data_IF_515199779333
#
_entry.id   IF_515199779333
#
_cell.length_a   1.000
_cell.length_b   1.000
_cell.length_c   1.000
_cell.angle_alpha   90.00
_cell.angle_beta   90.00
_cell.angle_gamma   90.00
#
_symmetry.space_group_name_H-M   'P 1'
#
loop_
_entity.id
_entity.type
_entity.pdbx_description
1 polymer ?
#
# COMPACT_ATOMS: atom_id res chain seq x y z
N UNK A 1 32.04 30.66 -21.94
CA UNK A 1 30.92 30.40 -22.25
C UNK A 1 29.39 30.40 -21.31
N UNK A 2 28.77 31.43 -21.81
CA UNK A 2 27.37 31.65 -20.71
C UNK A 2 26.39 30.04 -21.27
N UNK A 3 26.58 29.03 -20.63
CA UNK A 3 25.67 27.60 -20.31
C UNK A 3 24.49 28.29 -19.84
N UNK A 4 23.58 28.72 -20.92
CA UNK A 4 22.31 29.00 -20.00
C UNK A 4 21.10 27.85 -19.87
N UNK A 5 21.53 26.59 -20.29
CA UNK A 5 20.94 25.75 -20.27
C UNK A 5 21.87 24.65 -19.71
N UNK A 6 21.48 23.74 -18.58
CA UNK A 6 21.84 22.65 -18.67
C UNK A 6 20.75 21.24 -18.75
N UNK A 7 21.06 20.34 -19.26
CA UNK A 7 20.49 19.27 -19.31
C UNK A 7 20.73 17.72 -19.24
N UNK A 8 19.91 17.00 -19.18
CA UNK A 8 20.67 15.43 -18.93
C UNK A 8 21.09 15.04 -20.60
N UNK A 9 21.52 13.71 -20.49
CA UNK A 9 21.79 13.33 -21.97
C UNK A 9 20.82 12.34 -22.48
N UNK A 10 19.74 12.05 -21.79
CA UNK A 10 18.82 11.45 -22.16
C UNK A 10 17.11 12.59 -21.90
N UNK A 11 17.62 13.69 -22.22
CA UNK A 11 16.71 14.50 -21.82
C UNK A 11 14.92 14.45 -23.14
N UNK A 12 14.15 14.41 -22.79
CA UNK A 12 12.79 14.10 -23.89
C UNK A 12 12.11 15.10 -23.32
N UNK A 13 11.51 16.15 -23.71
CA UNK A 13 10.28 16.86 -22.87
C UNK A 13 9.31 16.28 -22.42
N UNK A 14 9.02 16.57 -21.46
CA UNK A 14 7.82 15.74 -20.89
C UNK A 14 8.00 14.29 -20.68
N UNK A 15 8.73 13.79 -20.96
CA UNK A 15 9.09 12.51 -20.91
C UNK A 15 10.59 12.00 -20.18
N UNK A 16 11.50 12.02 -20.25
CA UNK A 16 12.45 11.61 -19.57
C UNK A 16 13.57 13.04 -19.69
N UNK A 17 14.63 12.22 -18.35
CA UNK A 17 15.85 13.08 -18.10
C UNK A 17 15.54 14.99 -16.98
N UNK A 18 16.23 15.38 -17.01
CA UNK A 18 16.06 16.84 -16.66
C UNK A 18 16.09 17.87 -17.54
N UNK A 19 16.34 18.94 -17.22
CA UNK A 19 16.77 20.01 -18.42
C UNK A 19 16.43 21.23 -16.87
N UNK A 20 17.20 22.96 -17.09
CA UNK A 20 17.46 23.47 -16.10
C UNK A 20 17.87 24.60 -16.93
N UNK A 21 16.91 25.48 -17.62
CA UNK A 21 16.99 26.83 -17.83
C UNK A 21 17.47 28.06 -17.13
N UNK A 22 18.37 27.98 -16.63
CA UNK A 22 18.87 29.14 -16.32
C UNK A 22 18.56 30.44 -16.46
N UNK A 23 18.18 31.41 -17.39
CA UNK A 23 17.80 32.49 -18.32
C UNK A 23 16.10 32.86 -18.07
N UNK A 24 15.67 31.39 -18.14
CA UNK A 24 13.94 31.56 -17.57
C UNK A 24 13.56 30.91 -16.37
N UNK A 25 14.46 30.86 -15.77
CA UNK A 25 14.62 30.05 -14.19
C UNK A 25 13.40 28.67 -14.19
N UNK A 26 13.59 27.71 -15.05
CA UNK A 26 13.02 26.92 -15.41
C UNK A 26 13.55 25.39 -15.08
N UNK A 27 12.52 24.78 -14.31
CA UNK A 27 13.14 23.44 -14.46
C UNK A 27 12.18 22.14 -14.65
N UNK A 28 12.89 21.35 -15.28
CA UNK A 28 11.74 20.17 -15.60
C UNK A 28 13.12 18.83 -15.25
N UNK A 29 12.30 17.96 -14.52
CA UNK A 29 12.87 16.76 -13.93
C UNK A 29 11.28 15.78 -14.15
N UNK A 30 11.60 14.77 -15.39
CA UNK A 30 10.99 13.73 -16.01
C UNK A 30 11.82 12.89 -15.48
N UNK A 31 10.98 11.91 -14.68
CA UNK A 31 11.66 10.31 -14.58
C UNK A 31 10.97 9.34 -16.05
N UNK A 32 12.18 9.53 -16.55
CA UNK A 32 11.61 8.58 -17.70
C UNK A 32 11.70 7.19 -17.09
N UNK A 33 10.78 6.05 -17.42
CA UNK A 33 10.26 4.86 -16.81
C UNK A 33 11.91 4.12 -17.40
N UNK A 34 12.84 3.87 -16.52
CA UNK A 34 13.52 2.82 -17.37
C UNK A 34 12.31 1.06 -17.28
N UNK A 35 11.82 1.35 -17.85
CA UNK A 35 10.83 0.33 -18.46
C UNK A 35 11.99 -0.95 -18.93
N UNK A 36 12.31 -1.38 -18.05
CA UNK A 36 12.70 -3.03 -18.84
C UNK A 36 11.74 -3.64 -19.32
N UNK A 37 11.51 -3.38 -20.51
CA UNK A 37 10.43 -3.99 -21.70
C UNK A 37 9.50 -2.93 -21.50
N UNK A 38 9.36 -1.54 -22.47
CA UNK A 38 8.18 -1.01 -22.86
C UNK A 38 6.94 -1.86 -23.15
N UNK A 39 5.59 -1.58 -22.58
CA UNK A 39 4.56 -2.31 -22.97
C UNK A 39 4.21 -1.95 -24.64
N UNK A 40 4.28 -3.03 -25.36
CA UNK A 40 3.62 -2.71 -26.64
C UNK A 40 3.39 -1.40 -26.88
N UNK A 41 3.31 -0.91 -28.19
CA UNK A 41 2.27 0.22 -28.32
C UNK A 41 0.92 -0.50 -29.11
N UNK A 42 0.71 -1.81 -30.08
CA UNK A 42 -0.19 -2.87 -30.22
C UNK A 42 -1.11 -2.99 -29.43
N UNK A 43 -2.44 -2.82 -29.74
CA UNK A 43 -3.47 -3.58 -28.46
C UNK A 43 -2.87 -4.66 -28.18
N UNK A 44 -3.49 -5.00 -27.38
CA UNK A 44 -2.93 -6.39 -26.33
C UNK A 44 -4.41 -6.79 -26.00
N UNK A 45 -4.18 -8.10 -25.69
CA UNK A 45 -5.61 -9.07 -25.54
C UNK A 45 -5.80 -8.48 -24.29
N UNK A 46 -6.42 -7.95 -23.67
CA UNK A 46 -6.91 -7.63 -22.23
C UNK A 46 -8.73 -8.67 -21.56
N UNK A 47 -8.76 -8.59 -20.50
CA UNK A 47 -9.75 -9.19 -19.77
C UNK A 47 -10.64 -8.00 -19.16
N UNK A 48 -11.59 -7.91 -19.83
CA UNK A 48 -12.56 -6.97 -19.58
C UNK A 48 -13.80 -7.33 -18.77
N UNK A 49 -13.90 -6.45 -17.68
CA UNK A 49 -15.14 -7.15 -16.41
C UNK A 49 -16.24 -6.39 -16.94
N UNK A 50 -17.50 -7.37 -17.42
CA UNK A 50 -18.27 -6.83 -17.82
C UNK A 50 -19.29 -6.13 -16.63
N UNK A 51 -19.33 -6.99 -15.57
CA UNK A 51 -20.38 -6.36 -14.68
C UNK A 51 -19.57 -7.18 -13.37
N UNK A 52 -19.96 -6.39 -11.88
CA UNK A 52 -19.89 -6.91 -10.88
C UNK A 52 -20.50 -7.26 -9.69
N UNK A 53 -21.46 -8.47 -9.11
CA UNK A 53 -22.10 -8.02 -7.89
C UNK A 53 -21.64 -8.88 -6.76
N UNK A 54 -22.10 -8.31 -5.64
CA UNK A 54 -22.34 -9.13 -4.29
C UNK A 54 -23.36 -10.23 -4.38
N UNK A 55 -22.55 -11.32 -3.58
CA UNK A 55 -23.83 -12.63 -3.34
C UNK A 55 -25.24 -11.67 -3.00
N UNK A 56 -24.97 -10.94 -2.15
CA UNK A 56 -26.94 -10.81 -1.75
C UNK A 56 -27.68 -9.81 -2.91
N UNK A 57 -26.71 -9.66 -4.23
CA UNK A 57 -27.65 -9.01 -5.32
C UNK A 57 -27.56 -10.15 -6.54
N UNK A 58 -27.03 -11.33 -6.19
CA UNK A 58 -27.08 -12.61 -7.00
C UNK A 58 -28.47 -13.36 -6.82
N UNK A 59 -29.46 -13.67 -7.62
CA UNK A 59 -30.70 -14.04 -6.55
C UNK A 59 -30.39 -15.34 -6.32
N UNK A 60 -30.63 -16.24 -5.39
CA UNK A 60 -30.12 -17.35 -4.46
C UNK A 60 -31.05 -18.40 -5.32
N UNK A 61 -32.33 -18.10 -5.74
CA UNK A 61 -32.90 -19.35 -6.32
C UNK A 61 -32.96 -19.65 -7.48
N UNK A 62 -32.17 -21.13 -7.87
CA UNK A 62 -31.51 -21.47 -9.45
C UNK A 62 -32.00 -20.85 -10.63
N UNK A 63 -33.45 -21.08 -10.87
CA UNK A 63 -34.27 -20.59 -11.82
C UNK A 63 -33.60 -19.00 -12.26
N UNK A 64 -33.97 -18.20 -10.88
CA UNK A 64 -34.37 -17.01 -11.31
C UNK A 64 -32.49 -16.30 -11.38
N UNK A 65 -31.14 -17.17 -10.91
CA UNK A 65 -29.91 -16.90 -10.76
C UNK A 65 -29.66 -17.31 -12.24
N UNK A 66 -30.18 -18.34 -12.84
CA UNK A 66 -30.11 -18.68 -14.18
C UNK A 66 -30.51 -17.76 -15.30
N UNK A 67 -31.93 -17.59 -14.96
CA UNK A 67 -32.66 -16.12 -15.87
C UNK A 67 -31.80 -14.80 -15.78
N UNK A 68 -31.07 -14.25 -14.44
CA UNK A 68 -30.45 -12.99 -13.92
C UNK A 68 -29.09 -13.43 -14.93
N UNK A 69 -28.58 -14.36 -14.57
CA UNK A 69 -26.96 -14.57 -15.37
C UNK A 69 -27.26 -14.77 -17.03
N UNK A 70 -27.93 -15.32 -17.69
CA UNK A 70 -28.36 -15.17 -19.34
C UNK A 70 -28.74 -13.65 -19.67
N UNK A 71 -29.26 -12.89 -18.67
CA UNK A 71 -29.69 -11.35 -19.05
C UNK A 71 -28.50 -10.51 -18.94
N UNK A 72 -27.66 -10.87 -18.07
CA UNK A 72 -26.36 -10.12 -17.82
C UNK A 72 -25.24 -10.86 -19.40
N UNK A 73 -25.24 -11.68 -19.63
CA UNK A 73 -24.51 -12.38 -21.06
C UNK A 73 -24.99 -11.75 -21.65
N UNK A 74 -26.04 -10.99 -22.34
CA UNK A 74 -27.00 -11.00 -23.35
C UNK A 74 -26.09 -9.38 -22.86
N UNK A 75 -25.81 -8.99 -22.30
CA UNK A 75 -24.98 -7.38 -22.51
C UNK A 75 -23.47 -7.38 -23.40
N UNK A 76 -22.51 -8.35 -22.89
CA UNK A 76 -21.87 -8.45 -23.61
C UNK A 76 -22.00 -8.95 -24.70
N UNK A 77 -21.16 -8.76 -25.80
CA UNK A 77 -21.07 -7.97 -27.05
C UNK A 77 -21.16 -9.31 -27.56
N UNK A 78 -21.68 -9.90 -28.69
CA UNK A 78 -22.25 -11.17 -29.11
C UNK A 78 -20.77 -11.49 -29.90
N UNK A 79 -19.87 -11.36 -30.09
CA UNK A 79 -18.62 -11.93 -30.52
C UNK A 79 -17.91 -12.62 -29.05
N UNK A 80 -17.86 -12.15 -28.06
CA UNK A 80 -17.31 -12.39 -27.10
C UNK A 80 -18.15 -13.25 -25.87
N UNK A 81 -19.50 -13.32 -26.50
CA UNK A 81 -20.31 -14.08 -25.09
C UNK A 81 -20.08 -15.57 -24.95
N UNK A 82 -19.99 -16.44 -26.27
CA UNK A 82 -18.93 -17.92 -25.90
C UNK A 82 -17.87 -18.06 -24.76
N UNK A 83 -16.96 -16.87 -24.77
CA UNK A 83 -15.92 -17.04 -24.06
C UNK A 83 -16.03 -15.70 -22.89
N UNK A 84 -17.54 -15.62 -22.67
CA UNK A 84 -17.64 -15.05 -21.25
C UNK A 84 -17.09 -16.01 -20.10
N UNK A 85 -16.91 -15.34 -18.39
CA UNK A 85 -16.50 -16.57 -18.09
C UNK A 85 -17.43 -15.57 -16.63
N UNK A 86 -17.46 -16.85 -15.43
CA UNK A 86 -18.15 -16.46 -14.67
C UNK A 86 -17.11 -16.64 -13.56
N UNK A 87 -16.69 -16.09 -12.79
CA UNK A 87 -16.28 -16.61 -11.06
C UNK A 87 -17.08 -15.80 -10.24
N UNK A 88 -16.93 -16.79 -9.20
CA UNK A 88 -17.17 -16.07 -7.66
C UNK A 88 -16.15 -16.08 -6.66
N UNK A 89 -16.00 -15.03 -6.07
CA UNK A 89 -14.29 -15.13 -5.01
C UNK A 89 -15.10 -14.26 -3.77
N UNK A 90 -14.11 -15.33 -2.64
CA UNK A 90 -14.03 -14.03 -1.15
C UNK A 90 -13.07 -12.87 -1.83
N UNK A 91 -13.32 -11.47 -1.93
CA UNK A 91 -12.32 -10.92 -1.42
C UNK A 91 -12.13 -10.05 -0.34
N UNK A 92 -12.85 -10.50 0.97
CA UNK A 92 -12.72 -9.96 2.58
C UNK A 92 -11.13 -10.04 2.54
N UNK A 93 -10.75 -9.25 3.27
CA UNK A 93 -9.45 -9.22 3.68
C UNK A 93 -8.52 -10.38 4.48
N UNK A 94 -9.62 -11.03 4.98
CA UNK A 94 -9.29 -12.33 6.12
C UNK A 94 -10.03 -13.34 5.66
N UNK A 95 -10.79 -13.27 4.48
CA UNK A 95 -11.60 -13.90 3.69
C UNK A 95 -12.18 -14.75 4.37
N UNK A 96 -13.48 -14.34 5.42
CA UNK A 96 -14.00 -14.47 6.11
C UNK A 96 -15.79 -14.35 5.24
N UNK A 97 -15.79 -14.44 3.99
CA UNK A 97 -16.83 -14.44 3.16
C UNK A 97 -17.90 -13.41 3.58
N UNK A 98 -17.18 -12.47 3.99
CA UNK A 98 -18.08 -10.81 4.42
C UNK A 98 -18.30 -10.18 2.94
N UNK A 99 -17.15 -10.35 1.96
CA UNK A 99 -17.60 -10.12 0.41
C UNK A 99 -17.55 -10.64 -0.31
N UNK A 100 -18.25 -11.60 -0.77
CA UNK A 100 -18.27 -12.46 -1.86
C UNK A 100 -18.87 -11.52 -2.47
N UNK A 101 -18.18 -11.55 -4.06
CA UNK A 101 -18.43 -11.37 -5.19
C UNK A 101 -18.56 -11.87 -6.19
N UNK A 102 -19.77 -11.83 -7.14
CA UNK A 102 -19.47 -12.74 -8.50
C UNK A 102 -19.65 -11.69 -9.75
N UNK A 103 -18.34 -12.03 -10.50
CA UNK A 103 -18.11 -11.09 -11.55
C UNK A 103 -17.82 -12.09 -13.22
N UNK A 104 -18.70 -11.06 -13.73
CA UNK A 104 -18.70 -11.37 -15.23
C UNK A 104 -17.68 -10.86 -16.35
N UNK A 105 -16.76 -11.68 -16.62
CA UNK A 105 -15.32 -11.34 -16.78
C UNK A 105 -15.58 -11.97 -19.00
N UNK A 106 -14.79 -11.23 -19.66
CA UNK A 106 -14.71 -11.56 -20.96
C UNK A 106 -13.25 -11.05 -21.57
N UNK A 107 -12.73 -11.79 -22.91
CA UNK A 107 -11.44 -11.59 -23.41
C UNK A 107 -11.58 -10.81 -24.36
N UNK A 108 -10.90 -9.64 -24.88
CA UNK A 108 -10.83 -9.04 -26.32
C UNK A 108 -9.40 -8.15 -26.37
N UNK A 109 -9.56 -7.75 -27.88
CA UNK A 109 -8.51 -6.89 -27.81
C UNK A 109 -8.59 -5.45 -27.76
N UNK A 110 -7.02 -4.95 -26.79
CA UNK A 110 -7.77 -3.38 -27.00
C UNK A 110 -8.13 -2.38 -28.17
N UNK A 111 -8.98 -1.44 -27.91
CA UNK A 111 -9.23 -0.85 -28.65
C UNK A 111 -7.98 0.23 -29.02
N UNK A 112 -7.93 0.98 -30.09
CA UNK A 112 -6.69 1.37 -30.83
C UNK A 112 -6.56 2.83 -29.51
N UNK A 113 -8.06 3.34 -29.26
CA UNK A 113 -7.95 4.17 -28.15
C UNK A 113 -7.63 3.74 -26.64
N UNK A 114 -7.89 2.46 -26.22
CA UNK A 114 -7.55 2.35 -25.13
C UNK A 114 -5.53 1.75 -25.13
N UNK A 115 -5.36 1.48 -26.15
CA UNK A 115 -4.17 0.70 -26.30
C UNK A 115 -2.86 2.75 -26.43
N UNK A 116 -4.23 3.54 -27.29
CA UNK A 116 -3.21 4.88 -26.80
C UNK A 116 -3.19 5.60 -25.63
N UNK A 117 -4.27 5.30 -24.95
CA UNK A 117 -4.34 5.79 -23.94
C UNK A 117 -3.16 4.83 -22.78
N UNK A 118 -3.02 3.93 -22.89
CA UNK A 118 -2.15 2.89 -22.09
C UNK A 118 -0.29 3.50 -22.02
N UNK A 119 -0.54 4.07 -23.76
CA UNK A 119 1.15 4.70 -23.81
C UNK A 119 0.95 6.13 -23.45
N UNK A 120 0.32 6.49 -23.59
CA UNK A 120 0.06 8.06 -22.99
C UNK A 120 0.11 8.17 -21.34
N UNK A 121 -0.28 6.79 -20.52
CA UNK A 121 -0.47 6.64 -19.09
C UNK A 121 1.16 6.19 -18.99
N UNK A 122 2.12 5.61 -19.80
CA UNK A 122 3.48 5.69 -19.73
C UNK A 122 4.49 7.17 -19.42
N UNK A 123 3.56 8.48 -19.44
CA UNK A 123 4.31 9.63 -19.23
C UNK A 123 4.32 9.18 -17.52
N UNK A 124 5.57 8.96 -17.01
CA UNK A 124 6.20 8.85 -15.99
C UNK A 124 5.99 10.17 -14.79
N UNK A 125 6.11 10.09 -13.81
CA UNK A 125 5.95 11.23 -12.51
C UNK A 125 7.03 12.28 -13.47
N UNK A 126 6.33 13.61 -13.34
CA UNK A 126 7.34 14.46 -14.00
C UNK A 126 7.30 16.00 -13.02
N UNK A 127 7.89 16.58 -12.82
CA UNK A 127 7.94 18.06 -12.00
C UNK A 127 8.39 18.99 -12.62
N UNK A 128 7.86 20.48 -12.99
CA UNK A 128 8.32 21.48 -13.84
C UNK A 128 7.83 22.45 -12.68
N UNK A 129 8.85 23.14 -12.58
CA UNK A 129 9.03 24.29 -11.69
C UNK A 129 9.26 25.61 -13.04
N UNK A 130 8.48 26.93 -12.74
CA UNK A 130 8.44 27.94 -13.43
C UNK A 130 8.06 28.98 -13.12
N UNK A 131 7.71 30.21 -13.67
CA UNK A 131 7.21 31.10 -12.88
C UNK A 131 5.98 31.61 -12.13
N UNK A 132 4.86 30.72 -12.83
CA UNK A 132 4.03 30.25 -12.26
C UNK A 132 3.66 29.64 -11.65
N UNK A 133 4.66 28.79 -10.77
CA UNK A 133 4.90 27.60 -9.70
C UNK A 133 5.37 26.50 -9.66
N UNK A 134 5.38 25.40 -8.85
CA UNK A 134 5.32 24.12 -9.11
C UNK A 134 4.30 23.08 -9.70
N UNK A 135 4.62 22.64 -10.73
CA UNK A 135 3.57 21.34 -11.19
C UNK A 135 4.46 19.90 -11.05
N UNK A 136 3.55 18.75 -10.25
CA UNK A 136 4.12 17.72 -9.97
C UNK A 136 2.71 16.95 -10.85
N UNK A 137 3.46 16.21 -11.79
CA UNK A 137 2.26 15.30 -12.97
C UNK A 137 2.82 13.62 -12.47
N UNK A 138 1.89 12.72 -12.41
CA UNK A 138 1.94 11.74 -12.43
C UNK A 138 0.72 10.64 -13.46
N UNK A 139 1.31 9.79 -14.62
CA UNK A 139 0.55 9.33 -15.34
C UNK A 139 0.02 10.15 -16.27
N UNK A 140 0.40 11.22 -16.71
CA UNK A 140 -0.40 12.36 -17.47
C UNK A 140 -0.93 13.21 -16.89
N UNK A 141 -1.33 13.02 -15.61
CA UNK A 141 -2.59 13.93 -15.15
C UNK A 141 -1.57 15.02 -13.74
N UNK A 142 -2.13 16.21 -13.83
CA UNK A 142 -1.67 17.39 -12.74
C UNK A 142 -2.27 16.53 -11.41
N UNK A 143 -1.29 16.41 -10.42
CA UNK A 143 -1.33 15.50 -8.91
C UNK A 143 -1.59 17.05 -8.48
N UNK A 144 -0.23 17.57 -8.14
CA UNK A 144 -0.03 19.02 -6.97
C UNK A 144 0.18 20.00 -8.23
N UNK A 145 -0.02 21.22 -7.60
CA UNK A 145 0.13 22.50 -8.20
C UNK A 145 -0.02 23.40 -6.88
N UNK A 146 0.82 23.99 -6.93
CA UNK A 146 1.90 25.21 -6.19
C UNK A 146 2.05 26.51 -6.34
N UNK A 147 1.21 27.41 -6.99
CA UNK A 147 1.60 28.88 -7.50
C UNK A 147 0.44 29.50 -8.09
N UNK A 148 0.34 29.93 -9.29
CA UNK A 148 -1.07 30.63 -9.57
C UNK A 148 -2.12 29.50 -10.79
N UNK A 149 -3.32 29.11 -10.12
CA UNK A 149 -4.20 28.98 -10.62
C UNK A 149 -4.61 30.00 -11.75
N UNK A 150 -4.02 29.02 -13.61
CA UNK A 150 -4.91 29.63 -14.68
C UNK A 150 -6.60 29.23 -14.78
N UNK A 151 -6.87 30.32 -15.49
CA UNK A 151 -8.55 30.49 -15.48
C UNK A 151 -9.43 29.55 -16.04
N UNK A 152 -8.60 28.99 -16.73
CA UNK A 152 -9.18 27.92 -18.38
C UNK A 152 -9.27 26.11 -17.43
N UNK A 153 -8.62 25.86 -16.50
CA UNK A 153 -8.91 24.89 -16.04
C UNK A 153 -9.50 23.94 -15.12
N UNK A 154 -10.57 22.94 -15.49
CA UNK A 154 -11.57 22.41 -14.55
C UNK A 154 -10.73 21.91 -13.45
N UNK A 155 -11.08 22.02 -12.46
CA UNK A 155 -10.39 21.51 -11.32
C UNK A 155 -10.49 20.20 -11.23
N UNK A 156 -9.30 19.15 -11.36
CA UNK A 156 -9.27 18.09 -11.31
C UNK A 156 -10.17 17.87 -9.80
N UNK A 157 -10.72 17.01 -9.38
CA UNK A 157 -10.60 16.90 -8.02
C UNK A 157 -9.39 16.77 -7.02
N UNK A 158 -8.92 17.61 -6.41
CA UNK A 158 -8.41 18.01 -5.52
C UNK A 158 -8.62 16.92 -4.26
N UNK A 159 -7.82 16.18 -3.88
CA UNK A 159 -8.11 15.11 -2.70
C UNK A 159 -8.02 15.82 -1.26
N UNK A 160 -7.79 17.00 -1.59
CA UNK A 160 -7.69 17.98 0.03
C UNK A 160 -8.26 19.46 -0.72
N UNK A 161 -9.63 19.83 -0.85
CA UNK A 161 -10.23 21.22 -1.05
C UNK A 161 -11.04 21.37 0.17
N UNK A 162 -10.92 21.18 1.60
CA UNK A 162 -11.32 21.69 2.36
C UNK A 162 -11.50 23.59 2.27
N UNK A 163 -12.55 24.11 1.85
CA UNK A 163 -13.15 25.45 1.51
C UNK A 163 -13.16 26.05 2.77
N UNK A 164 -12.85 25.29 4.13
CA UNK A 164 -12.73 26.73 5.11
C UNK A 164 -11.55 26.72 5.95
N UNK A 165 -10.34 26.07 5.11
CA UNK A 165 -8.76 26.46 5.28
C UNK A 165 -7.87 27.74 4.43
N UNK A 166 -8.56 28.23 3.37
CA UNK A 166 -8.13 29.48 2.76
C UNK A 166 -7.88 30.35 3.94
N UNK A 167 -8.58 31.15 4.37
CA UNK A 167 -8.52 32.20 5.84
C UNK A 167 -7.48 31.74 6.64
N UNK A 168 -6.89 30.50 7.39
CA UNK A 168 -5.94 30.03 8.04
C UNK A 168 -4.70 29.91 7.56
N UNK A 169 -4.68 29.96 6.48
CA UNK A 169 -3.09 29.30 5.86
C UNK A 169 -2.66 31.09 5.56
N UNK A 170 -3.70 31.25 4.72
CA UNK A 170 -3.27 33.13 4.74
C UNK A 170 -3.11 34.07 5.76
N UNK A 171 -3.70 33.92 6.71
CA UNK A 171 -3.17 35.02 7.61
C UNK A 171 -2.20 34.19 8.50
N UNK A 172 -1.90 32.70 8.31
CA UNK A 172 -0.76 32.47 9.51
C UNK A 172 0.75 32.75 8.41
N UNK A 173 0.64 32.98 6.95
CA UNK A 173 1.69 33.91 6.05
C UNK A 173 1.84 35.28 6.28
N UNK A 174 0.74 35.97 6.48
CA UNK A 174 0.86 37.20 6.71
C UNK A 174 1.13 37.27 7.97
N UNK A 175 1.27 36.78 9.28
CA UNK A 175 1.79 36.98 10.49
C UNK A 175 3.40 36.64 10.92
N UNK A 176 4.02 35.59 9.50
CA UNK A 176 5.06 35.45 9.49
C UNK A 176 6.42 36.20 9.48
N UNK A 177 6.60 36.40 10.78
CA UNK A 177 7.98 37.14 10.95
C UNK A 177 9.25 36.20 11.29
N UNK A 178 9.72 36.29 10.15
CA UNK A 178 11.23 35.47 10.14
C UNK A 178 11.85 36.30 11.58
N UNK A 179 12.15 34.81 12.87
CA UNK A 179 13.11 34.89 13.64
C UNK A 179 12.55 34.79 15.26
N UNK A 180 11.06 35.35 15.54
CA UNK A 180 10.54 35.53 16.85
C UNK A 180 10.31 34.08 16.95
N UNK A 181 9.66 32.93 16.40
CA UNK A 181 8.75 32.24 16.62
C UNK A 181 9.81 30.62 17.04
N UNK A 182 11.37 30.41 17.08
CA UNK A 182 11.48 29.00 17.44
C UNK A 182 12.23 28.98 18.48
N UNK A 183 11.63 29.82 19.35
CA UNK A 183 12.48 29.77 20.88
C UNK A 183 11.33 29.29 21.92
N UNK A 184 10.42 29.34 21.52
CA UNK A 184 9.48 29.00 23.00
C UNK A 184 8.46 27.38 22.44
N UNK A 185 8.81 26.78 22.43
CA UNK A 185 8.75 25.62 22.81
C UNK A 185 6.95 25.04 22.84
N UNK A 186 6.37 25.69 21.58
CA UNK A 186 5.21 24.68 22.19
C UNK A 186 4.47 24.84 19.86
N UNK A 187 4.40 23.87 19.44
CA UNK A 187 4.81 23.41 18.04
C UNK A 187 5.62 22.99 17.14
N UNK A 188 5.63 21.45 17.41
CA UNK A 188 6.32 20.61 16.78
C UNK A 188 5.71 20.24 15.37
N UNK A 189 5.41 21.59 14.37
CA UNK A 189 5.34 21.30 13.12
C UNK A 189 6.52 21.02 12.44
N UNK A 190 6.58 19.87 11.72
CA UNK A 190 6.88 19.33 10.47
C UNK A 190 8.03 20.05 9.80
N UNK A 191 8.44 21.02 10.06
CA UNK A 191 9.62 21.60 9.23
C UNK A 191 11.08 21.55 9.65
N UNK A 192 11.16 20.39 10.80
CA UNK A 192 12.15 20.00 11.28
C UNK A 192 12.64 18.12 10.77
N UNK A 193 11.67 18.03 9.38
CA UNK A 193 11.27 16.69 9.19
C UNK A 193 12.18 16.64 7.99
N UNK A 194 12.75 17.77 7.33
CA UNK A 194 13.54 17.54 6.34
C UNK A 194 14.96 18.46 6.73
N UNK A 195 16.04 17.48 6.16
CA UNK A 195 17.53 17.49 6.53
C UNK A 195 18.29 18.19 4.86
N UNK A 196 18.50 18.93 4.57
CA UNK A 196 19.37 18.95 3.28
C UNK A 196 21.34 18.81 3.85
N UNK A 197 21.41 17.74 3.27
CA UNK A 197 22.54 17.75 3.54
C UNK A 197 23.80 18.24 2.79
N UNK A 198 24.73 19.29 3.06
CA UNK A 198 25.63 19.69 1.96
C UNK A 198 26.86 19.50 2.20
N UNK A 199 27.42 19.08 0.83
CA UNK A 199 29.10 19.02 1.38
C UNK A 199 30.09 19.75 0.41
N UNK A 200 31.20 20.16 0.84
CA UNK A 200 31.92 21.00 -0.16
C UNK A 200 32.62 20.38 -0.97
N UNK A 201 32.34 20.90 -2.29
CA UNK A 201 33.23 20.34 -3.83
C UNK A 201 34.48 20.87 -3.32
N UNK A 202 35.62 20.15 -4.21
CA UNK A 202 37.29 20.90 -4.23
C UNK A 202 37.06 22.16 -4.70
N UNK A 203 36.75 22.98 -4.83
CA UNK A 203 36.67 23.95 -5.13
C UNK A 203 36.35 25.52 -4.19
N UNK A 204 35.91 24.55 -3.08
CA UNK A 204 35.71 24.98 -1.76
C UNK A 204 33.60 25.76 -1.85
N UNK A 205 32.98 25.34 -2.80
CA UNK A 205 31.80 25.97 -2.50
C UNK A 205 30.71 24.81 -2.13
N UNK A 206 29.37 25.02 -1.23
CA UNK A 206 28.96 23.99 -0.70
C UNK A 206 27.82 23.71 -1.52
N UNK A 207 27.53 22.20 -2.02
CA UNK A 207 26.59 21.82 -3.03
C UNK A 207 25.64 20.80 -2.20
N UNK A 208 24.59 20.74 -2.34
CA UNK A 208 23.83 19.57 -1.88
C UNK A 208 24.03 18.36 -2.16
N UNK A 209 24.09 17.33 -1.47
CA UNK A 209 24.17 15.92 -1.74
C UNK A 209 23.36 15.18 -1.22
N UNK A 210 22.00 15.37 -0.92
CA UNK A 210 21.20 14.70 -0.35
C UNK A 210 20.21 15.87 0.28
N UNK A 211 18.61 15.46 -0.08
CA UNK A 211 17.71 15.45 1.09
C UNK A 211 17.03 14.54 2.19
N UNK A 212 16.96 14.38 3.38
CA UNK A 212 16.49 13.49 4.24
C UNK A 212 15.39 13.83 4.44
N UNK A 213 14.10 12.77 5.05
CA UNK A 213 13.56 12.71 6.14
C UNK A 213 13.77 12.93 7.56
N UNK A 214 13.85 14.07 8.12
CA UNK A 214 14.62 14.36 9.70
C UNK A 214 14.33 13.26 10.68
N UNK A 215 15.02 12.14 10.38
CA UNK A 215 14.91 11.04 11.35
C UNK A 215 16.28 11.40 11.98
N UNK A 216 16.54 11.77 13.37
CA UNK A 216 17.18 12.04 14.09
C UNK A 216 18.46 10.67 14.04
N UNK A 217 19.40 10.68 13.35
CA UNK A 217 20.40 9.31 13.55
C UNK A 217 20.91 9.18 14.74
N UNK A 218 20.83 10.20 15.59
CA UNK A 218 21.08 9.50 17.04
C UNK A 218 20.13 8.36 17.99
N UNK A 219 19.05 8.44 16.97
CA UNK A 219 17.97 7.70 17.58
C UNK A 219 18.27 6.50 16.55
N UNK A 220 18.71 6.34 15.61
CA UNK A 220 19.12 4.83 14.67
C UNK A 220 20.16 4.65 14.94
N UNK A 221 21.51 5.34 15.28
CA UNK A 221 22.81 4.90 15.97
C UNK A 221 22.76 3.84 17.07
N UNK A 222 22.20 2.66 16.79
CA UNK A 222 22.77 1.43 17.87
C UNK A 222 24.40 1.16 17.89
N UNK A 223 24.78 1.20 19.08
CA UNK A 223 26.13 1.17 19.30
C UNK A 223 27.28 0.18 18.72
N UNK A 224 26.19 -0.63 17.12
CA UNK A 224 26.48 -1.47 16.40
C UNK A 224 26.68 -1.34 14.69
N UNK A 225 26.79 0.12 14.88
CA UNK A 225 26.49 0.72 13.56
C UNK A 225 27.61 0.60 12.59
N UNK A 226 28.91 0.33 13.50
CA UNK A 226 30.01 -0.04 13.02
C UNK A 226 30.11 -1.36 11.79
N UNK A 227 29.31 -2.23 12.31
CA UNK A 227 29.45 -3.81 11.79
C UNK A 227 28.56 -3.90 10.62
N UNK A 228 27.37 -3.20 10.43
CA UNK A 228 26.56 -3.20 9.15
C UNK A 228 27.55 -2.25 7.72
N UNK A 229 27.93 -1.34 8.58
CA UNK A 229 28.69 -0.61 7.43
C UNK A 229 29.99 -1.24 6.97
N UNK A 230 30.39 -1.96 7.90
CA UNK A 230 31.33 -2.92 7.17
C UNK A 230 31.42 -4.09 6.42
N UNK A 231 30.07 -4.71 6.55
CA UNK A 231 29.25 -5.75 5.71
C UNK A 231 29.05 -5.15 4.30
N UNK A 232 28.39 -4.31 4.47
CA UNK A 232 28.19 -3.61 3.13
C UNK A 232 29.14 -3.20 2.50
N UNK A 233 30.51 -2.38 2.79
CA UNK A 233 31.83 -2.34 2.67
C UNK A 233 32.26 -3.55 2.07
N UNK A 234 32.16 -4.62 2.17
CA UNK A 234 32.72 -5.93 1.85
C UNK A 234 31.67 -6.62 0.69
N UNK A 235 30.90 -5.91 0.52
CA UNK A 235 30.01 -6.76 -0.09
C UNK A 235 29.01 -7.81 0.41
N UNK A 236 28.89 -8.19 1.31
CA UNK A 236 29.08 -10.01 1.95
C UNK A 236 27.15 -10.00 1.85
N UNK A 237 26.32 -9.91 1.04
CA UNK A 237 24.77 -10.10 1.49
C UNK A 237 24.57 -10.63 2.24
N UNK A 238 25.53 -11.96 2.93
CA UNK A 238 25.11 -13.19 4.07
C UNK A 238 25.08 -11.85 5.64
N UNK A 239 26.10 -11.64 5.50
CA UNK A 239 26.57 -10.75 6.77
C UNK A 239 25.35 -10.01 6.57
N UNK A 240 25.04 -8.74 5.72
CA UNK A 240 23.84 -7.96 5.84
C UNK A 240 22.93 -8.49 6.25
N UNK A 241 22.06 -9.53 5.74
CA UNK A 241 20.97 -10.32 6.21
C UNK A 241 21.08 -11.01 7.62
N UNK A 242 21.76 -11.23 7.95
CA UNK A 242 21.84 -12.02 9.34
C UNK A 242 22.17 -10.90 10.18
N UNK A 243 22.87 -9.77 10.10
CA UNK A 243 22.42 -8.31 10.33
C UNK A 243 21.01 -7.61 10.70
N UNK A 244 20.23 -7.51 9.67
CA UNK A 244 19.15 -7.22 9.65
C UNK A 244 17.83 -7.76 10.42
N UNK A 245 18.11 -9.29 10.13
CA UNK A 245 17.52 -10.49 10.78
C UNK A 245 17.34 -10.15 12.43
N UNK A 246 18.67 -10.13 12.85
CA UNK A 246 19.25 -10.06 14.17
C UNK A 246 18.58 -8.61 15.13
N UNK A 247 18.53 -7.55 13.82
CA UNK A 247 18.07 -6.39 14.52
C UNK A 247 16.49 -6.10 15.03
N UNK A 248 15.82 -6.52 13.46
CA UNK A 248 14.26 -7.42 13.41
C UNK A 248 13.82 -7.89 14.75
N UNK A 249 14.34 -8.92 14.82
CA UNK A 249 14.35 -10.23 16.32
C UNK A 249 14.51 -9.54 17.60
N UNK A 250 15.03 -8.25 17.86
CA UNK A 250 15.16 -7.17 19.00
C UNK A 250 14.27 -6.50 18.92
N UNK A 251 12.99 -6.34 18.35
CA UNK A 251 12.22 -5.41 18.61
C UNK A 251 11.46 -6.17 18.90
N UNK A 252 10.62 -4.85 20.23
CA UNK A 252 9.75 -5.26 21.37
C UNK A 252 8.27 -6.07 20.63
N UNK A 253 8.06 -5.69 19.34
CA UNK A 253 7.00 -6.12 18.16
C UNK A 253 7.32 -7.76 17.99
N UNK A 254 8.54 -7.88 17.75
CA UNK A 254 9.05 -9.50 17.58
C UNK A 254 9.23 -9.94 18.75
N UNK A 255 9.44 -9.13 19.91
CA UNK A 255 9.19 -10.00 21.13
C UNK A 255 7.86 -10.51 21.31
N UNK A 256 7.05 -9.88 21.31
CA UNK A 256 5.44 -9.78 21.63
C UNK A 256 5.07 -10.60 20.50
N UNK A 257 4.89 -11.07 19.64
CA UNK A 257 4.48 -12.13 18.45
C UNK A 257 5.14 -13.31 19.11
N UNK A 258 6.48 -13.61 19.58
CA UNK A 258 6.82 -14.58 19.59
C UNK A 258 6.22 -15.03 21.06
N UNK A 259 5.99 -14.43 21.55
CA UNK A 259 5.56 -14.55 23.19
C UNK A 259 4.06 -14.76 22.99
N UNK A 260 3.00 -14.61 21.66
CA UNK A 260 1.70 -15.17 21.42
C UNK A 260 1.74 -15.98 20.95
N UNK A 261 2.52 -16.46 20.03
CA UNK A 261 2.70 -17.78 19.46
C UNK A 261 3.05 -18.79 20.68
N UNK A 262 4.21 -18.62 21.34
CA UNK A 262 3.78 -19.34 22.35
C UNK A 262 3.11 -20.21 22.78
N UNK A 263 1.96 -19.08 23.74
CA UNK A 263 1.21 -19.19 24.19
C UNK A 263 -0.35 -19.69 23.58
N UNK A 264 -0.23 -19.48 22.30
CA UNK A 264 -1.13 -19.98 21.19
C UNK A 264 -0.74 -21.82 20.96
N UNK A 265 0.64 -21.70 21.00
CA UNK A 265 0.78 -22.77 20.80
C UNK A 265 0.79 -24.10 22.25
N UNK A 266 0.95 -23.26 23.46
CA UNK A 266 0.84 -23.98 24.57
C UNK A 266 -1.06 -24.18 24.95
N UNK A 267 -2.07 -23.65 24.42
CA UNK A 267 -3.26 -23.58 24.74
C UNK A 267 -3.65 -24.69 23.73
N UNK A 268 -3.43 -24.68 22.66
CA UNK A 268 -3.42 -25.97 21.50
C UNK A 268 -2.93 -27.09 21.65
N UNK A 269 -1.92 -27.28 22.52
CA UNK A 269 -1.21 -28.72 23.57
C UNK A 269 -2.00 -28.89 24.29
N UNK A 270 -2.70 -28.09 25.69
CA UNK A 270 -3.78 -28.58 26.48
C UNK A 270 -4.88 -28.93 25.47
N UNK A 271 -5.48 -28.41 24.62
CA UNK A 271 -6.45 -28.65 23.82
C UNK A 271 -6.52 -29.52 23.69
N UNK A 272 -5.45 -30.68 23.18
CA UNK A 272 -4.91 -31.49 22.79
C UNK A 272 -5.06 -32.77 23.46
N UNK A 273 -4.33 -32.29 24.68
CA UNK A 273 -4.29 -33.45 25.88
C UNK A 273 -5.52 -33.74 25.97
N UNK A 274 -6.25 -32.49 26.28
CA UNK A 274 -7.89 -32.99 26.69
C UNK A 274 -8.76 -33.63 26.09
N UNK A 275 -8.23 -33.37 24.63
CA UNK A 275 -8.86 -34.57 23.86
C UNK A 275 -8.78 -35.60 23.82
N UNK A 276 -7.58 -35.83 24.16
CA UNK A 276 -6.65 -37.46 24.03
C UNK A 276 -7.09 -37.98 25.34
N UNK A 277 -7.28 -37.62 26.44
CA UNK A 277 -7.97 -37.61 27.61
C UNK A 277 -9.21 -38.56 27.40
N UNK A 278 -10.03 -37.54 26.84
CA UNK A 278 -11.87 -37.63 26.72
C UNK A 278 -12.06 -39.04 25.53
N UNK A 279 -10.96 -38.98 24.89
CA UNK A 279 -11.10 -40.21 23.82
C UNK A 279 -10.61 -41.52 24.40
N UNK A 280 -9.49 -41.75 25.25
CA UNK A 280 -9.12 -42.75 26.28
C UNK A 280 -10.36 -42.85 27.14
N UNK A 281 -11.34 -42.18 27.83
CA UNK A 281 -11.98 -42.28 28.65
C UNK A 281 -13.31 -43.04 27.83
N UNK A 282 -13.57 -42.59 26.46
CA UNK A 282 -14.64 -43.38 25.61
C UNK A 282 -14.36 -44.21 25.39
N UNK A 283 -12.85 -44.67 24.94
CA UNK A 283 -12.22 -46.09 24.46
C UNK A 283 -12.50 -46.96 25.68
N UNK A 284 -12.61 -46.87 26.83
CA UNK A 284 -12.77 -47.30 28.23
C UNK A 284 -14.24 -47.70 28.46
N UNK A 285 -15.12 -46.63 28.57
CA UNK A 285 -16.48 -46.72 28.96
C UNK A 285 -16.91 -47.54 27.34
N UNK A 286 -16.42 -47.57 26.44
CA UNK A 286 -16.95 -48.55 25.59
C UNK A 286 -16.42 -49.75 25.45
N UNK A 287 -15.31 -50.37 26.31
CA UNK A 287 -15.26 -51.53 26.49
C UNK A 287 -15.29 -52.43 28.14
N UNK A 288 -16.62 -51.47 28.11
CA UNK A 288 -17.35 -51.82 29.34
C UNK A 288 -17.19 -51.64 31.20
N UNK A 289 -15.78 -50.69 30.83
CA UNK A 289 -15.49 -50.44 32.44
C UNK A 289 -16.52 -49.07 33.11
N UNK A 290 -17.21 -49.93 34.04
CA UNK A 290 -18.64 -49.03 34.86
C UNK A 290 -17.63 -47.89 35.21
N UNK A 291 -16.63 -47.98 35.94
CA UNK A 291 -16.19 -46.36 36.03
C UNK A 291 -15.51 -45.72 35.38
N UNK A 292 -14.59 -45.70 34.06
CA UNK A 292 -14.77 -45.00 33.21
C UNK A 292 -16.19 -44.13 32.59
N UNK A 293 -17.07 -45.04 32.41
CA UNK A 293 -18.44 -44.46 31.90
C UNK A 293 -19.37 -43.39 32.84
N UNK A 294 -18.84 -43.55 34.40
CA UNK A 294 -19.56 -42.41 35.46
C UNK A 294 -18.53 -41.11 34.95
N UNK A 295 -17.24 -41.86 34.69
CA UNK A 295 -16.48 -40.27 35.04
C UNK A 295 -16.70 -39.93 33.57
N UNK A 296 -17.04 -40.13 32.47
CA UNK A 296 -17.34 -39.52 31.28
C UNK A 296 -18.79 -39.11 31.16
N UNK A 297 -19.75 -39.14 32.11
CA UNK A 297 -20.93 -39.03 32.02
C UNK A 297 -20.59 -37.32 32.86
N UNK A 298 -19.85 -37.36 34.15
CA UNK A 298 -19.94 -36.60 35.50
C UNK A 298 -19.05 -35.29 34.11
N UNK A 299 -18.40 -35.80 33.32
CA UNK A 299 -17.65 -34.62 33.00
C UNK A 299 -18.34 -33.88 31.63
N UNK A 300 -19.02 -34.53 31.14
CA UNK A 300 -20.19 -34.19 29.89
C UNK A 300 -20.92 -33.19 30.89
N UNK A 301 -21.58 -33.52 32.03
CA UNK A 301 -22.90 -32.66 32.54
C UNK A 301 -22.23 -31.69 33.25
N UNK A 302 -20.57 -31.51 33.36
CA UNK A 302 -20.36 -30.57 34.07
C UNK A 302 -20.20 -29.67 33.08
N UNK A 303 -19.56 -29.87 31.48
CA UNK A 303 -19.44 -29.31 30.48
C UNK A 303 -21.04 -28.42 30.06
N UNK A 304 -22.27 -29.27 30.24
CA UNK A 304 -23.32 -28.64 30.04
C UNK A 304 -23.58 -27.52 31.15
N UNK A 305 -23.55 -27.89 32.29
CA UNK A 305 -23.57 -26.81 33.16
C UNK A 305 -22.77 -25.66 33.06
N UNK A 306 -21.89 -25.07 32.53
CA UNK A 306 -21.02 -24.33 32.63
C UNK A 306 -21.17 -23.45 31.41
N UNK A 307 -21.45 -24.12 30.18
CA UNK A 307 -22.43 -24.03 29.00
C UNK A 307 -23.58 -23.29 29.46
N UNK A 308 -24.49 -23.47 29.76
CA UNK A 308 -25.52 -23.23 29.79
C UNK A 308 -25.46 -22.22 31.36
N UNK A 309 -24.58 -21.68 31.97
CA UNK A 309 -24.06 -20.92 32.72
C UNK A 309 -23.85 -19.56 32.11
N UNK A 310 -23.18 -19.64 31.17
CA UNK A 310 -22.43 -18.60 30.11
C UNK A 310 -23.47 -18.29 29.18
N UNK A 311 -24.93 -19.00 29.05
CA UNK A 311 -25.88 -18.40 28.03
C UNK A 311 -27.04 -17.74 29.57
N UNK A 312 -26.86 -17.44 30.62
CA UNK A 312 -27.47 -16.78 31.30
C UNK A 312 -27.05 -15.76 31.85
N UNK A 313 -25.99 -15.08 31.53
CA UNK A 313 -25.39 -13.51 31.88
C UNK A 313 -25.24 -12.86 30.35
N UNK A 314 -25.72 -13.10 29.28
CA UNK A 314 -26.40 -12.62 28.52
C UNK A 314 -27.58 -12.34 28.37
#
# INVERSE_FOLDING_TARGET
>A
MDVNVIQSADYVPGMSGYRLDLKAGVMEINSGHMAVGSLPSDPQMITVTASEWPESEVPAGAKARLAFLQEQIGKVPVEFRADAEFSTEDISFDHDGSDIRTTLTYRRLETDQEAAERVARQAGPGMTINADGVCITANGKVVVRLGRCMDDERPAEQPCRDDDSEGELRDALADWKPGEGLLAGKLLTTADRFAVTMAKSANGQYVCTGVGLGIDPAQGETKDGHDLKRAIEKGDATEILSLIAGQIARTELSQALREEIAKDAGKQNECLVQRLEELSLEILAAKGESDAAKILIEQRLAAIESAVGLLKLR
#
